data_IF_446434846109
#
_entry.id   IF_446434846109
#
_cell.length_a   1.000
_cell.length_b   1.000
_cell.length_c   1.000
_cell.angle_alpha   90.00
_cell.angle_beta   90.00
_cell.angle_gamma   90.00
#
_symmetry.space_group_name_H-M   'P 1'
#
loop_
_entity.id
_entity.type
_entity.pdbx_description
1 polymer ?
#
# COMPACT_ATOMS: atom_id res chain seq x y z
N UNK A 1 9.07 -20.04 -14.81
CA UNK A 1 9.02 -18.32 -14.84
C UNK A 1 8.35 -17.55 -13.73
N UNK A 2 9.35 -16.64 -12.75
CA UNK A 2 9.01 -15.79 -12.14
C UNK A 2 7.63 -14.78 -11.88
N UNK A 3 6.40 -15.95 -11.10
CA UNK A 3 5.64 -14.75 -10.56
C UNK A 3 5.77 -13.41 -9.67
N UNK A 4 6.59 -13.11 -9.95
CA UNK A 4 7.03 -12.36 -8.75
C UNK A 4 6.39 -10.91 -8.38
N UNK A 5 6.05 -10.28 -8.11
CA UNK A 5 4.71 -9.34 -7.07
C UNK A 5 5.66 -8.18 -7.50
N UNK A 6 5.64 -7.37 -8.42
CA UNK A 6 6.32 -6.16 -8.83
C UNK A 6 5.78 -5.24 -8.01
N UNK A 7 6.52 -4.31 -7.68
CA UNK A 7 5.50 -3.45 -6.73
C UNK A 7 6.61 -1.92 -7.26
N UNK A 8 5.67 -1.08 -7.77
CA UNK A 8 6.44 0.12 -8.51
C UNK A 8 5.81 1.28 -7.88
N UNK A 9 6.02 2.28 -7.66
CA UNK A 9 5.63 3.66 -7.50
C UNK A 9 6.48 4.77 -8.99
N UNK A 10 4.99 5.72 -8.56
CA UNK A 10 5.18 6.56 -9.82
C UNK A 10 5.52 7.35 -9.56
N UNK A 11 6.27 7.61 -10.47
CA UNK A 11 7.04 9.20 -10.42
C UNK A 11 6.11 10.35 -9.79
N UNK A 12 4.85 10.56 -10.08
CA UNK A 12 4.02 11.68 -8.80
C UNK A 12 4.17 11.44 -7.67
N UNK A 13 4.12 9.87 -7.35
CA UNK A 13 4.10 9.45 -5.77
C UNK A 13 5.15 9.58 -5.41
N UNK A 14 6.35 9.48 -5.82
CA UNK A 14 7.30 9.51 -5.86
C UNK A 14 7.73 10.86 -5.04
N UNK A 15 7.52 11.87 -6.18
CA UNK A 15 7.89 13.29 -5.60
C UNK A 15 7.00 13.43 -4.51
N UNK A 16 6.00 13.03 -4.60
CA UNK A 16 5.08 14.07 -3.24
C UNK A 16 5.66 13.25 -1.74
N UNK A 17 6.33 11.99 -1.68
CA UNK A 17 6.94 10.85 -0.97
C UNK A 17 7.64 11.45 -0.34
N UNK A 18 8.81 11.89 -1.19
CA UNK A 18 10.10 12.96 -1.09
C UNK A 18 10.10 14.24 -1.01
N UNK A 19 8.69 14.82 -1.09
CA UNK A 19 9.25 16.91 -0.73
C UNK A 19 8.20 16.72 0.37
N UNK A 20 7.57 15.41 1.07
CA UNK A 20 7.09 15.23 2.48
C UNK A 20 8.05 14.68 3.53
N UNK A 21 9.21 14.39 3.03
CA UNK A 21 9.85 13.47 3.84
C UNK A 21 9.63 12.46 4.44
N UNK A 22 8.80 11.52 3.21
CA UNK A 22 7.95 10.42 3.73
C UNK A 22 9.20 9.26 3.18
N UNK A 23 9.98 8.79 3.89
CA UNK A 23 10.81 7.34 2.64
C UNK A 23 10.06 5.93 3.02
N UNK A 24 9.24 6.06 3.79
CA UNK A 24 8.44 4.81 4.43
C UNK A 24 7.25 4.80 4.39
N UNK A 25 6.80 3.60 3.43
CA UNK A 25 4.87 3.37 3.43
C UNK A 25 4.83 2.14 3.90
N UNK A 26 3.32 2.27 4.52
CA UNK A 26 3.15 0.84 5.09
C UNK A 26 2.20 1.00 4.08
N UNK A 27 1.29 -0.89 3.53
CA UNK A 27 0.26 -1.72 2.78
C UNK A 27 -0.50 -2.45 4.05
N UNK A 28 -1.49 -2.05 4.36
CA UNK A 28 -2.57 -2.54 5.41
C UNK A 28 -3.61 -2.81 5.34
N UNK A 29 -4.19 -3.53 5.63
CA UNK A 29 -5.90 -3.42 5.90
C UNK A 29 -6.00 -2.32 7.49
N UNK A 30 -6.83 -1.65 7.77
CA UNK A 30 -7.06 -0.76 8.65
C UNK A 30 -7.57 -1.49 9.78
N UNK A 31 -6.81 -1.90 11.30
CA UNK A 31 -7.89 -2.69 12.33
C UNK A 31 -9.34 -2.26 12.79
N UNK A 32 -9.38 -0.82 12.02
CA UNK A 32 -11.11 -0.12 12.27
C UNK A 32 -12.07 -0.38 11.78
N UNK A 33 -11.52 -1.42 10.37
CA UNK A 33 -12.13 -2.37 9.33
C UNK A 33 -12.81 -3.79 9.59
N UNK A 34 -11.79 -4.36 10.14
CA UNK A 34 -11.93 -5.46 11.18
C UNK A 34 -12.45 -5.81 12.12
N UNK A 35 -13.00 -4.97 13.14
CA UNK A 35 -13.83 -4.95 13.95
C UNK A 35 -15.38 -5.04 13.87
N UNK A 36 -15.64 -4.71 12.95
CA UNK A 36 -17.55 -4.66 12.38
C UNK A 36 -18.07 -5.99 12.10
N UNK A 37 -19.44 -5.69 12.61
CA UNK A 37 -20.21 -6.93 12.54
C UNK A 37 -20.74 -7.11 11.20
N UNK A 38 -20.40 -6.40 10.07
CA UNK A 38 -21.39 -6.34 9.56
C UNK A 38 -19.73 -6.42 7.94
N UNK A 39 -20.39 -7.48 6.94
CA UNK A 39 -19.18 -8.08 6.33
C UNK A 39 -18.60 -6.95 5.17
N UNK A 40 -18.13 -6.23 5.65
CA UNK A 40 -16.90 -4.79 5.29
C UNK A 40 -15.76 -5.94 4.34
N UNK A 41 -15.67 -5.93 2.82
CA UNK A 41 -14.39 -6.05 2.28
C UNK A 41 -13.42 -5.31 2.79
N UNK A 42 -12.31 -6.54 3.00
CA UNK A 42 -10.96 -5.61 3.37
C UNK A 42 -10.39 -5.06 2.03
N UNK A 43 -10.23 -4.09 2.44
CA UNK A 43 -9.45 -3.17 1.01
C UNK A 43 -8.25 -2.83 1.87
N UNK A 44 -7.43 -2.89 0.84
CA UNK A 44 -6.05 -2.32 1.69
C UNK A 44 -5.75 -1.12 1.43
N UNK A 45 -5.09 -0.49 2.13
CA UNK A 45 -4.78 0.51 2.01
C UNK A 45 -3.62 1.19 2.25
N UNK A 46 -2.82 2.28 1.62
CA UNK A 46 -1.32 2.92 1.96
C UNK A 46 -0.89 4.02 2.76
N UNK A 47 -0.35 4.08 3.82
CA UNK A 47 0.03 5.02 4.47
C UNK A 47 1.17 5.61 4.54
N UNK A 48 1.84 6.47 4.67
CA UNK A 48 2.81 7.39 4.54
C UNK A 48 3.39 7.42 6.02
N UNK A 49 3.99 6.07 6.55
CA UNK A 49 4.66 6.00 7.56
C UNK A 49 4.82 4.83 7.66
N UNK A 50 5.93 4.68 9.02
CA UNK A 50 6.12 3.02 9.51
C UNK A 50 5.07 2.57 9.95
N UNK A 51 5.46 0.74 10.05
CA UNK A 51 4.41 0.49 11.28
C UNK A 51 4.73 0.17 12.17
N UNK A 52 3.75 0.31 13.55
CA UNK A 52 4.34 0.38 14.54
C UNK A 52 4.69 -0.48 14.72
N UNK A 53 4.79 -2.41 14.52
CA UNK A 53 5.22 -3.23 14.79
C UNK A 53 5.72 -4.28 13.35
N UNK A 54 6.68 -3.55 12.85
CA UNK A 54 7.35 -4.01 11.93
C UNK A 54 7.60 -5.15 11.57
N UNK A 55 7.45 -6.27 12.45
CA UNK A 55 7.79 -7.74 12.07
C UNK A 55 6.81 -8.27 11.66
N UNK A 56 5.83 -7.68 11.73
CA UNK A 56 4.19 -8.00 11.16
C UNK A 56 4.19 -8.06 9.42
N UNK A 57 5.36 -7.16 9.01
CA UNK A 57 5.26 -6.70 7.59
C UNK A 57 6.38 -7.28 7.01
N UNK A 58 6.35 -7.62 5.69
CA UNK A 58 7.46 -7.78 4.59
C UNK A 58 8.03 -6.44 4.35
N UNK A 59 9.22 -6.27 3.79
CA UNK A 59 9.81 -5.29 3.67
C UNK A 59 10.12 -5.54 2.15
N UNK A 60 9.57 -4.09 1.33
CA UNK A 60 10.53 -4.13 0.15
C UNK A 60 10.85 -2.50 -0.01
N UNK A 61 12.25 -2.66 -0.83
CA UNK A 61 12.91 -1.40 -1.26
C UNK A 61 12.69 -1.13 -2.88
N UNK A 62 12.00 0.16 -2.88
CA UNK A 62 11.86 0.87 -4.13
C UNK A 62 12.34 2.38 -4.40
N UNK A 63 13.46 2.46 -5.05
CA UNK A 63 13.46 3.71 -5.52
C UNK A 63 13.81 4.38 -4.37
N UNK A 64 14.36 3.51 -3.35
CA UNK A 64 14.83 4.32 -1.77
C UNK A 64 13.75 4.51 -1.06
N UNK A 65 12.39 4.16 -1.20
CA UNK A 65 11.32 3.90 -0.35
C UNK A 65 11.27 3.05 0.14
N UNK A 66 11.15 2.30 1.57
CA UNK A 66 10.69 1.03 2.63
C UNK A 66 9.29 1.29 2.43
N UNK A 67 8.41 -0.06 1.38
CA UNK A 67 7.46 -0.24 1.69
C UNK A 67 7.14 -1.55 2.65
N UNK A 68 6.47 -0.95 3.55
CA UNK A 68 6.16 -2.66 4.78
C UNK A 68 5.00 -2.75 4.10
N UNK A 69 4.88 -4.26 3.51
CA UNK A 69 3.51 -5.01 3.46
C UNK A 69 3.20 -5.50 4.41
N UNK A 70 1.80 -5.84 4.47
CA UNK A 70 1.29 -6.18 5.46
C UNK A 70 1.39 -8.31 5.88
N UNK A 71 2.29 -9.04 6.88
CA UNK A 71 1.70 -10.25 6.12
C UNK A 71 0.60 -11.22 5.85
N UNK A 72 -0.85 -10.10 6.65
CA UNK A 72 -1.86 -10.70 6.67
C UNK A 72 -2.51 -10.28 5.11
N UNK A 73 -1.46 -9.84 4.16
CA UNK A 73 -2.00 -9.59 2.86
C UNK A 73 -1.68 -10.73 2.17
N UNK A 74 -2.91 -11.03 1.08
CA UNK A 74 -2.49 -11.96 -0.17
C UNK A 74 -2.06 -11.10 -1.19
N UNK A 75 -1.06 -10.87 -1.41
CA UNK A 75 -0.13 -10.22 -2.51
C UNK A 75 -0.90 -10.90 -3.83
N UNK A 76 -1.15 -9.85 -4.90
CA UNK A 76 -1.82 -10.39 -5.94
C UNK A 76 -0.82 -10.88 -6.92
N UNK A 77 -1.12 -11.69 -7.55
CA UNK A 77 -0.07 -12.09 -8.79
C UNK A 77 0.06 -10.85 -9.96
N UNK A 78 0.38 -10.16 -9.86
CA UNK A 78 0.61 -8.89 -10.83
C UNK A 78 1.02 -7.59 -10.10
N UNK A 79 1.44 -7.04 -11.17
CA UNK A 79 1.84 -5.41 -10.68
C UNK A 79 1.06 -4.80 -10.09
N UNK A 80 1.56 -4.18 -8.72
CA UNK A 80 0.88 -3.55 -7.72
C UNK A 80 1.76 -2.08 -7.77
N UNK A 81 0.96 -1.19 -8.71
CA UNK A 81 0.86 0.30 -8.25
C UNK A 81 0.69 1.13 -7.70
N UNK A 82 1.95 1.58 -6.74
CA UNK A 82 1.98 3.00 -5.64
C UNK A 82 1.32 3.98 -6.52
N UNK A 83 0.24 4.67 -6.75
CA UNK A 83 0.17 6.12 -7.18
C UNK A 83 -0.37 7.31 -6.31
N UNK A 84 -0.52 8.42 -6.58
CA UNK A 84 -0.91 9.83 -6.25
C UNK A 84 -2.31 10.08 -7.03
N UNK A 85 -3.47 10.11 -6.14
CA UNK A 85 -4.75 10.69 -7.07
C UNK A 85 -4.98 12.44 -6.49
N UNK A 86 -5.34 12.91 -6.98
CA UNK A 86 -5.82 14.53 -6.12
C UNK A 86 -7.05 14.56 -6.63
N UNK A 87 -7.87 14.52 -5.89
CA UNK A 87 -9.64 15.01 -5.41
C UNK A 87 -9.85 15.78 -4.72
N UNK A 88 -10.81 17.41 -5.25
CA UNK A 88 -10.99 18.75 -4.45
C UNK A 88 -9.45 19.14 -4.24
N UNK A 89 -7.87 19.08 -4.33
CA UNK A 89 -7.29 19.74 -3.44
C UNK A 89 -6.55 18.95 -3.10
N UNK A 90 -6.77 17.21 -2.56
CA UNK A 90 -6.52 17.49 -1.29
C UNK A 90 -5.68 16.03 -2.69
N UNK A 91 -3.91 15.33 -2.11
CA UNK A 91 -3.50 14.76 -2.47
C UNK A 91 -3.27 13.06 -1.45
N UNK A 92 -4.00 12.43 -2.06
CA UNK A 92 -4.02 11.17 -1.80
C UNK A 92 -3.10 9.71 -2.30
N UNK A 93 -2.20 8.89 -1.53
CA UNK A 93 -1.96 7.99 -1.84
C UNK A 93 -2.79 6.50 -2.49
N UNK A 94 -2.56 6.11 -3.80
CA UNK A 94 -3.30 5.19 -3.47
C UNK A 94 -3.23 3.87 -4.15
N UNK A 95 -3.52 2.75 -4.22
CA UNK A 95 -3.04 1.30 -4.52
C UNK A 95 -3.84 0.79 -5.74
N UNK A 96 -3.11 0.26 -7.00
CA UNK A 96 -3.56 -0.20 -8.10
C UNK A 96 -2.83 -1.86 -7.99
N UNK A 97 -3.58 -2.70 -8.58
CA UNK A 97 -3.39 -3.69 -8.11
C UNK A 97 -3.87 -4.78 -7.77
N UNK A 98 -4.12 -5.07 -6.44
CA UNK A 98 -5.20 -5.17 -5.36
C UNK A 98 -6.69 -5.75 -6.05
N UNK A 99 -6.86 -6.66 -6.70
CA UNK A 99 -8.27 -6.78 -6.70
C UNK A 99 -8.69 -6.55 -5.11
N UNK A 100 -9.66 -6.38 -5.72
CA UNK A 100 -11.47 -6.49 -4.40
C UNK A 100 -11.59 -8.46 -5.15
N UNK A 101 -11.40 -9.21 -3.75
CA UNK A 101 -12.31 -10.35 -4.77
C UNK A 101 -13.75 -10.18 -4.04
N UNK A 102 -14.31 -9.71 -5.00
CA UNK A 102 -15.69 -9.78 -5.22
C UNK A 102 -15.97 -11.33 -5.54
N UNK A 103 -16.11 -11.93 -4.29
CA UNK A 103 -16.90 -13.42 -4.32
C UNK A 103 -18.74 -13.41 -3.88
#
# INVERSE_FOLDING_TARGET
>A
MSDENVIKITEKAMRHLKKKGKLQVTIEIPENRLSSESVLVPVPEIIARKPKIPENYQLFTVDGIDVFISKTLVMPKNEVVIDLDSFLGIKLLNLLGFKSNEG
#
